data_IF_291677278760
#
_entry.id   IF_291677278760
#
_cell.length_a   1.000
_cell.length_b   1.000
_cell.length_c   1.000
_cell.angle_alpha   90.00
_cell.angle_beta   90.00
_cell.angle_gamma   90.00
#
_symmetry.space_group_name_H-M   'P 1'
#
loop_
_entity.id
_entity.type
_entity.pdbx_description
1 polymer ?
#
# COMPACT_ATOMS: atom_id res chain seq x y z
N UNK A 1 -16.64 -21.69 2.40
CA UNK A 1 -15.20 -21.19 2.86
C UNK A 1 -14.01 -22.03 1.41
N UNK A 2 -13.44 -21.76 1.51
CA UNK A 2 -12.28 -22.02 0.89
C UNK A 2 -10.79 -22.26 1.66
N UNK A 3 -10.43 -23.37 1.86
CA UNK A 3 -9.52 -23.56 2.72
C UNK A 3 -8.07 -23.17 1.78
N UNK A 4 -7.53 -22.22 2.60
CA UNK A 4 -6.24 -22.16 2.02
C UNK A 4 -4.95 -23.18 2.41
N UNK A 5 -4.95 -23.65 2.84
CA UNK A 5 -3.67 -24.53 4.13
C UNK A 5 -2.75 -25.65 2.82
N UNK A 6 -2.10 -24.99 2.40
CA UNK A 6 -1.29 -26.05 2.14
C UNK A 6 -0.72 -25.90 0.27
N UNK A 7 -1.89 -25.12 -0.01
CA UNK A 7 -1.98 -24.50 -1.09
C UNK A 7 -0.74 -24.04 -1.94
N UNK A 8 -0.76 -24.53 -3.08
CA UNK A 8 0.46 -23.92 -4.25
C UNK A 8 0.16 -22.72 -4.28
N UNK A 9 1.23 -21.69 -5.11
CA UNK A 9 0.85 -20.30 -5.67
C UNK A 9 -0.63 -20.81 -6.81
N UNK A 10 0.31 -21.79 -7.83
CA UNK A 10 -0.87 -21.94 -8.84
C UNK A 10 -2.38 -22.21 -8.66
N UNK A 11 -2.45 -23.36 -7.22
CA UNK A 11 -3.64 -23.23 -7.14
C UNK A 11 -4.25 -22.12 -6.25
N UNK A 12 -3.85 -21.32 -5.28
CA UNK A 12 -4.37 -20.05 -5.24
C UNK A 12 -4.48 -19.50 -6.09
N UNK A 13 -3.74 -19.19 -7.56
CA UNK A 13 -3.91 -18.28 -8.39
C UNK A 13 -5.27 -18.56 -9.26
N UNK A 14 -5.60 -20.05 -9.22
CA UNK A 14 -6.65 -20.90 -9.93
C UNK A 14 -7.89 -20.86 -9.19
N UNK A 15 -7.65 -20.35 -7.43
CA UNK A 15 -8.76 -20.74 -6.84
C UNK A 15 -9.30 -18.36 -6.47
N UNK A 16 -8.75 -17.95 -7.03
CA UNK A 16 -8.57 -16.78 -6.93
C UNK A 16 -9.67 -16.54 -8.29
N UNK A 17 -8.97 -16.85 -9.73
CA UNK A 17 -9.78 -16.59 -10.91
C UNK A 17 -11.15 -17.66 -10.46
N UNK A 18 -11.43 -18.42 -10.18
CA UNK A 18 -12.56 -18.78 -9.54
C UNK A 18 -13.49 -18.15 -8.91
N UNK A 19 -13.06 -17.88 -7.68
CA UNK A 19 -13.48 -16.48 -6.92
C UNK A 19 -14.00 -15.60 -7.10
N UNK A 20 -13.62 -14.39 -8.69
CA UNK A 20 -13.47 -13.68 -9.07
C UNK A 20 -12.53 -12.41 -8.48
N UNK A 21 -11.58 -13.09 -7.53
CA UNK A 21 -10.63 -12.31 -7.10
C UNK A 21 -9.67 -11.41 -8.28
N UNK A 22 -9.31 -10.83 -8.90
CA UNK A 22 -8.19 -9.90 -10.00
C UNK A 22 -7.15 -10.27 -9.28
N UNK A 23 -6.20 -10.98 -9.99
CA UNK A 23 -4.65 -11.05 -10.01
C UNK A 23 -4.04 -10.86 -11.59
N UNK A 24 -3.32 -10.70 -11.02
CA UNK A 24 -1.87 -10.42 -12.01
C UNK A 24 -0.90 -11.53 -11.92
N UNK A 25 0.10 -11.57 -13.13
CA UNK A 25 1.28 -12.48 -13.40
C UNK A 25 2.66 -12.83 -12.14
N UNK A 26 2.28 -10.85 -11.51
CA UNK A 26 3.32 -10.62 -10.76
C UNK A 26 3.00 -11.51 -9.11
N UNK A 27 2.03 -10.83 -9.04
CA UNK A 27 1.66 -11.44 -7.54
C UNK A 27 2.10 -12.91 -6.97
N UNK A 28 2.80 -12.82 -5.95
CA UNK A 28 3.63 -14.56 -5.33
C UNK A 28 2.03 -14.56 -4.45
N UNK A 29 2.69 -16.30 -3.77
CA UNK A 29 1.31 -17.00 -3.08
C UNK A 29 1.07 -15.42 -1.69
N UNK A 30 1.58 -14.99 -1.17
CA UNK A 30 1.25 -14.09 -0.08
C UNK A 30 0.61 -13.26 -0.26
N UNK A 31 0.50 -12.77 -1.66
CA UNK A 31 -0.18 -11.39 -2.22
C UNK A 31 -1.66 -12.15 -2.78
N UNK A 32 -1.62 -13.35 -3.29
CA UNK A 32 -3.11 -13.82 -3.28
C UNK A 32 -3.45 -14.68 -2.18
N UNK A 33 -3.42 -14.73 -0.89
CA UNK A 33 -3.92 -15.25 0.12
C UNK A 33 -4.48 -14.03 0.82
N UNK A 34 -3.58 -12.65 0.42
CA UNK A 34 -4.45 -11.21 0.61
C UNK A 34 -5.29 -10.66 0.23
N UNK A 35 -5.41 -11.16 -1.07
CA UNK A 35 -6.22 -10.53 -1.87
C UNK A 35 -7.05 -11.49 -2.11
N UNK A 36 -7.21 -12.99 -1.59
CA UNK A 36 -8.81 -13.56 -0.75
C UNK A 36 -9.30 -12.83 0.32
N UNK A 37 -8.24 -13.08 1.13
CA UNK A 37 -8.66 -12.77 2.31
C UNK A 37 -9.28 -10.89 2.69
N UNK A 38 -8.50 -9.84 1.61
CA UNK A 38 -9.46 -8.95 1.37
C UNK A 38 -10.99 -8.52 1.00
N UNK A 39 -11.01 -9.23 0.01
CA UNK A 39 -12.45 -9.26 -0.82
C UNK A 39 -13.56 -10.21 -0.22
N UNK A 40 -13.37 -11.03 0.85
CA UNK A 40 -14.46 -12.14 1.54
C UNK A 40 -13.98 -12.13 2.75
N UNK A 41 -13.37 -11.19 3.90
CA UNK A 41 -13.18 -11.40 5.18
C UNK A 41 -13.03 -10.32 5.40
N UNK A 42 -12.21 -9.39 5.06
CA UNK A 42 -11.93 -7.70 5.86
C UNK A 42 -12.78 -7.43 6.42
N UNK A 43 -14.01 -7.07 5.33
CA UNK A 43 -15.38 -6.39 5.64
C UNK A 43 -16.32 -7.37 6.48
N UNK A 44 -16.26 -8.29 6.47
CA UNK A 44 -17.21 -8.77 7.36
C UNK A 44 -16.25 -8.96 8.99
N UNK A 45 -15.73 -8.13 9.81
CA UNK A 45 -14.95 -8.17 10.52
C UNK A 45 -14.89 -6.92 11.13
N UNK A 46 -16.28 -6.70 11.60
CA UNK A 46 -17.36 -5.28 12.14
C UNK A 46 -17.06 -5.41 13.63
N UNK A 47 -16.46 -6.53 14.45
CA UNK A 47 -16.66 -6.12 15.59
C UNK A 47 -15.16 -6.42 15.84
N UNK A 48 -14.35 -5.99 16.95
CA UNK A 48 -13.07 -6.30 17.15
C UNK A 48 -12.23 -7.76 17.16
N UNK A 49 -11.50 -7.72 15.83
CA UNK A 49 -11.87 -9.72 16.00
C UNK A 49 -9.81 -9.54 15.69
N UNK A 50 -9.24 -10.71 15.95
CA UNK A 50 -7.88 -10.70 15.90
C UNK A 50 -7.48 -11.55 14.87
N UNK A 51 -6.87 -11.21 13.76
CA UNK A 51 -6.42 -12.10 12.67
C UNK A 51 -5.18 -12.62 13.00
N UNK A 52 -4.96 -14.07 13.55
CA UNK A 52 -3.43 -14.29 13.78
C UNK A 52 -2.54 -15.24 13.11
N UNK A 53 -1.34 -15.86 12.85
CA UNK A 53 -0.63 -16.86 12.56
C UNK A 53 -0.54 -16.30 10.96
N UNK A 54 0.08 -15.76 10.36
CA UNK A 54 0.29 -15.22 9.25
C UNK A 54 0.91 -15.85 8.70
N UNK A 55 0.88 -16.04 6.95
CA UNK A 55 1.77 -17.01 6.37
C UNK A 55 3.17 -16.51 6.28
N UNK A 56 4.41 -17.00 5.84
CA UNK A 56 5.28 -16.75 6.57
C UNK A 56 5.78 -15.48 5.23
N UNK A 57 4.84 -15.93 4.15
CA UNK A 57 4.86 -15.34 2.88
C UNK A 57 4.55 -13.76 2.76
N UNK A 58 3.63 -13.16 3.64
CA UNK A 58 3.07 -12.43 3.70
C UNK A 58 3.96 -11.26 4.98
N UNK A 59 4.98 -11.79 5.43
CA UNK A 59 5.12 -11.37 7.09
C UNK A 59 6.99 -11.50 6.77
N UNK A 60 7.69 -10.61 6.15
CA UNK A 60 9.02 -10.96 5.87
C UNK A 60 9.68 -10.43 6.64
N UNK A 61 9.55 -9.43 7.68
CA UNK A 61 10.10 -9.00 9.29
C UNK A 61 9.29 -9.71 10.71
N UNK A 62 8.53 -10.79 10.41
CA UNK A 62 8.11 -11.34 11.48
C UNK A 62 9.39 -12.79 11.54
N UNK A 63 9.03 -12.91 13.36
CA UNK A 63 9.54 -14.17 13.57
C UNK A 63 8.48 -15.48 13.13
N UNK A 64 9.35 -17.29 12.95
CA UNK A 64 8.49 -17.98 12.46
C UNK A 64 7.48 -18.44 13.96
N UNK A 65 6.50 -18.59 13.17
CA UNK A 65 5.43 -19.37 14.98
C UNK A 65 6.54 -20.25 14.93
N UNK A 66 6.75 -20.76 16.16
CA UNK A 66 7.41 -21.86 17.19
C UNK A 66 7.21 -23.40 17.18
N UNK A 67 5.42 -23.45 16.50
CA UNK A 67 4.95 -24.92 16.73
C UNK A 67 4.75 -24.87 14.64
N UNK A 68 5.03 -24.22 14.12
CA UNK A 68 4.60 -24.45 12.71
C UNK A 68 5.37 -23.08 11.83
N UNK A 69 6.38 -23.70 11.15
CA UNK A 69 7.08 -22.97 10.47
C UNK A 69 6.96 -22.03 9.02
N UNK A 70 5.31 -22.41 8.69
CA UNK A 70 5.20 -21.85 7.33
C UNK A 70 4.23 -20.81 7.76
N UNK A 71 3.89 -20.68 9.43
CA UNK A 71 3.51 -19.64 9.67
C UNK A 71 4.66 -18.09 10.97
N UNK A 72 3.86 -17.24 10.91
CA UNK A 72 4.56 -16.39 11.88
C UNK A 72 3.98 -15.72 13.16
N UNK A 73 4.28 -15.28 14.01
CA UNK A 73 3.87 -15.18 14.87
C UNK A 73 3.61 -14.00 15.02
N UNK A 74 2.39 -13.79 14.44
CA UNK A 74 1.77 -11.92 13.96
C UNK A 74 0.07 -12.33 13.81
N UNK A 75 -0.20 -10.78 14.68
CA UNK A 75 -1.64 -10.35 14.48
C UNK A 75 -1.82 -9.21 13.89
N UNK A 76 -3.16 -9.08 13.36
CA UNK A 76 -3.48 -7.67 13.42
C UNK A 76 -5.03 -7.55 13.77
N UNK A 77 -5.08 -6.70 14.45
CA UNK A 77 -6.32 -6.09 14.98
C UNK A 77 -7.61 -5.51 14.23
N UNK A 78 -8.62 -5.95 13.45
CA UNK A 78 -9.57 -5.62 12.43
C UNK A 78 -10.70 -5.07 13.26
N UNK A 79 -11.21 -3.54 13.10
CA UNK A 79 -12.60 -3.04 13.43
C UNK A 79 -13.24 -2.23 12.70
N UNK A 80 -14.28 -2.70 12.43
CA UNK A 80 -15.41 -2.31 11.72
C UNK A 80 -14.75 -2.20 10.42
N UNK A 81 -14.28 -3.69 10.16
CA UNK A 81 -14.10 -4.03 8.72
C UNK A 81 -12.86 -3.49 8.21
N UNK A 82 -11.43 -2.42 9.21
CA UNK A 82 -10.27 -2.14 8.72
C UNK A 82 -8.97 -2.40 9.39
N UNK A 83 -7.97 -2.82 9.31
CA UNK A 83 -7.19 -2.95 10.16
C UNK A 83 -6.73 -1.79 11.22
N UNK A 84 -6.57 -1.80 12.36
CA UNK A 84 -6.10 -1.09 13.60
C UNK A 84 -5.11 -0.92 13.36
N UNK A 85 -4.57 -2.32 13.98
CA UNK A 85 -3.58 -2.64 14.98
C UNK A 85 -2.14 -3.83 14.04
N UNK A 86 -1.38 -3.78 13.59
CA UNK A 86 -0.05 -4.85 13.72
C UNK A 86 0.71 -5.35 13.98
N UNK A 87 0.93 -6.35 14.76
CA UNK A 87 1.84 -6.63 15.98
C UNK A 87 2.64 -8.07 15.52
N UNK A 88 3.89 -8.02 16.06
CA UNK A 88 4.69 -9.51 16.00
C UNK A 88 5.48 -9.55 17.12
N UNK A 89 5.83 -10.50 16.65
CA UNK A 89 7.26 -11.25 17.26
C UNK A 89 8.39 -10.73 16.06
N UNK A 90 9.47 -9.81 16.52
CA UNK A 90 10.38 -9.33 15.41
C UNK A 90 11.38 -10.68 15.17
N UNK A 91 11.71 -10.45 13.71
CA UNK A 91 12.70 -11.59 13.56
C UNK A 91 13.74 -10.81 13.94
N UNK A 92 14.55 -11.80 14.53
CA UNK A 92 15.91 -11.15 15.47
C UNK A 92 17.03 -12.38 15.27
N UNK A 93 16.67 -13.40 14.31
CA UNK A 93 17.94 -14.12 13.37
C UNK A 93 18.32 -13.61 11.69
N UNK A 94 19.84 -12.90 11.55
CA UNK A 94 20.23 -12.18 10.70
C UNK A 94 20.48 -13.33 10.03
N UNK A 95 20.47 -14.48 9.96
CA UNK A 95 20.51 -15.21 8.60
C UNK A 95 19.06 -15.71 7.87
N UNK A 96 17.97 -15.79 8.82
CA UNK A 96 16.63 -16.38 8.56
C UNK A 96 16.24 -14.68 7.56
N UNK A 97 16.36 -13.72 8.09
CA UNK A 97 16.08 -11.85 7.53
C UNK A 97 16.79 -11.97 6.28
N UNK A 98 17.97 -11.80 5.90
CA UNK A 98 18.70 -12.26 5.03
C UNK A 98 17.51 -12.89 3.43
N UNK A 99 17.46 -14.32 4.27
CA UNK A 99 16.69 -15.37 3.41
C UNK A 99 15.02 -14.74 2.92
N UNK A 100 14.69 -14.01 3.86
CA UNK A 100 13.57 -13.61 3.54
C UNK A 100 13.75 -12.31 2.35
N UNK A 101 14.59 -11.11 2.61
CA UNK A 101 14.78 -10.28 1.60
C UNK A 101 15.56 -10.56 0.32
N UNK A 102 15.84 -12.05 0.11
CA UNK A 102 16.14 -12.71 -0.85
C UNK A 102 14.63 -13.26 -1.48
N UNK A 103 14.13 -13.44 -1.06
CA UNK A 103 12.74 -13.71 -1.46
C UNK A 103 12.03 -12.48 -2.39
N UNK A 104 12.15 -11.91 -1.14
CA UNK A 104 11.07 -10.28 -1.16
C UNK A 104 12.05 -9.57 -2.96
N UNK A 105 13.66 -9.93 -2.88
CA UNK A 105 13.92 -9.56 -3.95
C UNK A 105 13.49 -10.35 -5.39
N UNK A 106 13.14 -11.34 -5.17
CA UNK A 106 12.55 -12.88 -6.39
C UNK A 106 11.38 -12.24 -6.59
N UNK A 107 10.59 -11.58 -5.67
CA UNK A 107 9.17 -11.30 -5.84
C UNK A 107 9.43 -9.73 -6.48
N UNK A 108 10.21 -9.06 -6.56
CA UNK A 108 10.59 -7.25 -6.95
C UNK A 108 10.94 -7.62 -8.30
N UNK A 109 12.01 -8.57 -8.55
CA UNK A 109 12.04 -8.79 -9.87
C UNK A 109 11.01 -9.66 -10.81
N UNK A 110 10.74 -9.82 -10.55
CA UNK A 110 8.91 -10.69 -10.99
C UNK A 110 8.34 -9.46 -11.16
N UNK A 111 8.40 -7.84 -11.14
CA UNK A 111 7.58 -7.25 -11.21
C UNK A 111 6.45 -6.68 -9.75
N UNK A 112 6.67 -7.41 -8.54
CA UNK A 112 5.86 -7.16 -7.61
C UNK A 112 6.29 -5.45 -6.93
N UNK A 113 5.85 -4.32 -7.29
CA UNK A 113 6.66 -3.06 -7.12
C UNK A 113 6.30 -2.73 -5.49
N UNK A 114 5.64 -3.47 -4.69
CA UNK A 114 5.54 -3.63 -2.96
C UNK A 114 6.54 -4.40 -2.30
N UNK A 115 7.35 -5.97 -2.86
CA UNK A 115 7.99 -6.31 -2.35
C UNK A 115 9.36 -5.42 -2.04
N UNK A 116 10.13 -5.53 -0.81
CA UNK A 116 11.13 -5.09 -0.39
C UNK A 116 12.40 -5.47 -0.95
N UNK A 117 13.54 -4.56 -0.72
CA UNK A 117 14.96 -4.50 -1.54
C UNK A 117 16.00 -5.36 0.24
N UNK A 118 17.00 -5.69 -0.43
CA UNK A 118 17.67 -6.00 0.42
C UNK A 118 18.55 -4.82 0.95
N UNK A 119 18.13 -4.87 2.18
CA UNK A 119 18.96 -3.97 3.36
C UNK A 119 19.91 -4.40 4.17
N UNK A 120 21.18 -4.30 3.89
CA UNK A 120 22.90 -5.19 4.49
C UNK A 120 22.53 -4.43 5.65
N UNK A 121 22.59 -3.19 5.75
CA UNK A 121 22.85 -2.45 7.00
C UNK A 121 21.80 -2.92 7.82
N UNK A 122 20.68 -3.11 7.94
CA UNK A 122 19.82 -3.79 9.07
C UNK A 122 20.15 -4.91 9.24
N UNK A 123 20.43 -5.76 8.26
CA UNK A 123 21.04 -7.05 8.31
C UNK A 123 22.24 -7.09 9.31
N UNK A 124 23.45 -6.27 9.08
CA UNK A 124 24.50 -6.31 9.66
C UNK A 124 23.89 -5.60 11.47
N UNK A 125 23.30 -5.12 11.42
CA UNK A 125 22.31 -4.31 12.95
C UNK A 125 22.28 -5.55 13.88
N UNK A 126 21.27 -6.59 12.90
CA UNK A 126 20.81 -7.87 13.83
C UNK A 126 22.25 -8.96 14.23
N UNK A 127 23.18 -8.86 13.14
CA UNK A 127 24.36 -9.32 13.49
C UNK A 127 24.97 -9.33 14.83
N UNK A 128 24.48 -7.73 14.94
CA UNK A 128 25.68 -7.96 16.51
C UNK A 128 24.59 -7.56 18.06
N UNK A 129 23.46 -8.93 17.66
CA UNK A 129 22.79 -9.19 18.77
C UNK A 129 21.19 -8.42 18.58
N UNK A 130 20.20 -8.89 18.83
CA UNK A 130 19.32 -8.20 18.73
C UNK A 130 17.98 -9.01 20.05
N UNK A 131 17.78 -8.80 21.20
CA UNK A 131 17.06 -9.68 21.99
C UNK A 131 15.27 -9.93 21.38
N UNK A 132 15.12 -11.19 22.00
CA UNK A 132 13.63 -11.36 21.92
C UNK A 132 12.56 -9.85 22.58
N UNK A 133 12.24 -9.56 21.47
CA UNK A 133 11.21 -8.67 21.76
C UNK A 133 9.45 -8.52 20.54
N UNK A 134 8.95 -7.65 20.97
CA UNK A 134 7.73 -7.71 19.91
C UNK A 134 7.59 -6.16 20.09
N UNK A 135 7.10 -5.82 18.46
CA UNK A 135 6.36 -4.45 18.33
C UNK A 135 4.96 -4.67 17.90
N UNK A 136 4.76 -3.50 18.01
CA UNK A 136 2.87 -2.99 17.58
C UNK A 136 2.89 -1.82 16.74
N UNK A 137 2.15 -1.63 15.90
CA UNK A 137 1.82 -0.36 14.56
C UNK A 137 0.68 -0.26 15.40
N UNK A 138 0.16 1.05 15.78
CA UNK A 138 -1.53 1.46 15.85
C UNK A 138 -1.66 2.44 14.50
N UNK A 139 -2.42 2.71 13.87
CA UNK A 139 -2.98 3.70 12.78
C UNK A 139 -3.26 4.92 13.90
N UNK A 140 -2.51 5.87 13.98
CA UNK A 140 -3.67 6.96 14.50
C UNK A 140 -4.53 7.64 13.81
N UNK A 141 -4.43 7.83 12.86
CA UNK A 141 -5.51 7.97 11.81
C UNK A 141 -6.61 6.97 11.88
N UNK A 142 -6.47 6.19 11.79
CA UNK A 142 -7.66 4.82 11.62
C UNK A 142 -8.21 5.02 13.70
N UNK A 143 -7.91 5.01 14.41
CA UNK A 143 -8.28 5.17 16.05
C UNK A 143 -8.78 6.54 15.76
N UNK A 144 -8.76 7.59 15.52
CA UNK A 144 -9.44 8.92 15.20
C UNK A 144 -10.56 8.88 14.51
N UNK A 145 -10.50 8.07 13.26
CA UNK A 145 -11.84 7.32 12.65
C UNK A 145 -12.63 7.00 13.13
N UNK A 146 -11.98 6.01 14.07
CA UNK A 146 -13.27 5.20 14.79
C UNK A 146 -13.30 5.77 16.07
N UNK A 147 -12.85 6.31 16.60
CA UNK A 147 -12.96 6.96 18.34
C UNK A 147 -14.12 8.26 17.86
N UNK A 148 -13.96 9.03 16.54
CA UNK A 148 -15.06 10.05 16.49
C UNK A 148 -16.42 9.85 15.84
N UNK A 149 -16.39 8.46 15.10
CA UNK A 149 -17.01 7.88 14.22
C UNK A 149 -16.94 8.37 12.48
N UNK A 150 -15.70 8.86 12.29
CA UNK A 150 -16.14 9.50 10.98
C UNK A 150 -15.14 7.75 10.07
N UNK A 151 -16.02 8.24 8.60
CA UNK A 151 -16.04 6.92 8.04
C UNK A 151 -14.65 7.16 6.72
N UNK A 152 -13.93 8.21 6.55
CA UNK A 152 -13.07 8.65 5.80
C UNK A 152 -11.64 9.49 6.39
N UNK A 153 -10.29 9.08 5.91
CA UNK A 153 -9.48 9.21 6.76
C UNK A 153 -9.38 11.02 6.65
N UNK A 154 -9.69 11.44 5.55
CA UNK A 154 -9.69 12.55 4.94
C UNK A 154 -10.47 13.73 6.20
N UNK A 155 -11.44 13.32 7.18
CA UNK A 155 -11.88 13.88 7.74
C UNK A 155 -10.91 14.09 8.83
N UNK A 156 -10.37 13.62 9.41
CA UNK A 156 -9.71 13.19 10.61
C UNK A 156 -8.00 14.01 10.27
N UNK A 157 -7.82 14.58 9.12
CA UNK A 157 -6.42 14.59 8.87
C UNK A 157 -6.58 16.45 8.80
N UNK A 158 -5.74 17.01 9.35
CA UNK A 158 -5.25 18.61 9.65
C UNK A 158 -5.15 18.86 8.15
N UNK A 159 -4.17 18.08 7.35
CA UNK A 159 -3.45 18.84 5.89
C UNK A 159 -3.70 17.52 4.78
N UNK A 160 -5.12 16.92 4.41
CA UNK A 160 -5.07 15.75 3.81
C UNK A 160 -4.68 16.05 2.41
N UNK A 161 -3.76 15.17 1.73
CA UNK A 161 -3.11 15.39 -0.13
C UNK A 161 -4.30 15.86 -0.61
N UNK A 162 -4.71 16.36 -1.20
CA UNK A 162 -5.86 16.86 -2.43
C UNK A 162 -5.39 16.25 -3.67
N UNK A 163 -5.72 16.20 -4.60
CA UNK A 163 -5.41 15.72 -6.12
C UNK A 163 -4.76 17.13 -6.61
N UNK A 164 -4.12 17.00 -7.36
CA UNK A 164 -4.05 18.34 -7.89
C UNK A 164 -5.19 18.57 -8.58
N UNK A 165 -5.71 19.99 -8.70
CA UNK A 165 -6.81 20.48 -9.62
C UNK A 165 -6.22 19.86 -10.97
N UNK A 166 -6.87 19.03 -11.88
CA UNK A 166 -6.29 19.42 -13.32
C UNK A 166 -6.81 20.99 -13.92
N UNK A 167 -5.76 21.11 -13.94
CA UNK A 167 -5.87 22.61 -14.58
C UNK A 167 -6.09 22.67 -16.16
N UNK A 168 -7.68 22.66 -16.25
CA UNK A 168 -8.15 23.02 -17.51
C UNK A 168 -7.46 23.34 -18.46
N UNK A 169 -6.51 22.88 -19.24
CA UNK A 169 -5.73 23.60 -20.25
C UNK A 169 -7.11 24.85 -21.19
N UNK A 170 -7.33 25.44 -20.76
CA UNK A 170 -8.00 26.21 -21.85
C UNK A 170 -7.19 26.62 -22.95
N UNK A 171 -7.96 26.40 -24.23
CA UNK A 171 -7.03 27.12 -25.12
C UNK A 171 -6.37 28.46 -24.43
N UNK A 172 -5.46 28.47 -25.16
CA UNK A 172 -4.69 30.18 -24.83
C UNK A 172 -5.37 31.01 -25.41
N UNK A 173 -6.41 31.09 -26.68
CA UNK A 173 -6.94 32.18 -27.51
C UNK A 173 -8.35 32.24 -27.02
N UNK A 174 -9.41 31.20 -26.48
CA UNK A 174 -9.86 31.09 -25.73
C UNK A 174 -9.39 32.09 -23.96
N UNK A 175 -8.89 31.81 -23.35
CA UNK A 175 -8.29 32.34 -22.69
C UNK A 175 -8.11 33.71 -22.97
N UNK A 176 -7.06 34.47 -23.95
CA UNK A 176 -6.90 35.78 -24.42
C UNK A 176 -8.54 36.36 -24.66
N UNK A 177 -9.64 35.73 -25.34
CA UNK A 177 -11.15 36.10 -25.97
C UNK A 177 -11.83 36.56 -24.91
N UNK A 178 -11.50 35.48 -23.37
CA UNK A 178 -12.33 36.02 -21.97
C UNK A 178 -11.54 37.29 -21.33
N UNK A 179 -10.69 37.89 -21.60
CA UNK A 179 -9.98 39.17 -21.11
C UNK A 179 -10.21 40.13 -22.15
N UNK A 180 -10.94 39.90 -23.14
CA UNK A 180 -11.50 41.16 -24.09
C UNK A 180 -10.24 41.32 -24.97
N UNK A 181 -9.33 40.41 -25.61
CA UNK A 181 -8.39 40.45 -26.46
C UNK A 181 -8.98 39.87 -27.89
N UNK A 182 -9.29 41.35 -28.75
CA UNK A 182 -9.81 40.94 -30.58
C UNK A 182 -9.13 39.63 -31.06
N UNK A 183 -9.81 38.67 -31.76
CA UNK A 183 -9.17 37.47 -32.15
C UNK A 183 -7.55 38.38 -33.67
N UNK A 184 -8.21 38.71 -33.74
CA UNK A 184 -6.46 39.49 -34.54
C UNK A 184 -5.76 39.94 -33.93
N UNK A 185 -5.79 39.78 -32.74
CA UNK A 185 -4.11 40.50 -31.86
C UNK A 185 -3.85 38.97 -31.24
N UNK A 186 -4.41 37.84 -30.70
CA UNK A 186 -3.73 36.93 -30.40
C UNK A 186 -2.96 36.31 -30.81
N UNK A 187 -3.03 36.10 -32.53
CA UNK A 187 -1.47 35.39 -32.93
C UNK A 187 -0.12 36.47 -33.00
N UNK A 188 -0.52 38.21 -33.00
CA UNK A 188 0.32 39.00 -33.05
C UNK A 188 1.25 38.81 -31.27
N UNK A 189 0.81 38.97 -30.18
CA UNK A 189 0.75 38.38 -28.94
C UNK A 189 1.43 37.37 -28.85
N UNK A 190 0.77 36.22 -29.24
CA UNK A 190 1.78 34.72 -28.89
C UNK A 190 2.75 35.10 -30.03
N UNK A 191 3.28 35.50 -30.87
CA UNK A 191 3.95 36.00 -31.59
C UNK A 191 5.58 37.08 -30.97
N UNK A 192 5.19 37.53 -29.85
CA UNK A 192 5.69 38.46 -28.98
C UNK A 192 6.47 38.11 -28.26
N UNK A 193 5.97 36.17 -27.93
CA UNK A 193 6.49 35.94 -26.33
C UNK A 193 5.43 35.61 -25.43
N UNK A 194 4.07 36.10 -25.49
CA UNK A 194 3.32 35.80 -24.47
C UNK A 194 2.69 34.60 -24.98
N UNK A 195 2.79 33.72 -24.25
CA UNK A 195 2.22 32.06 -24.81
C UNK A 195 1.25 32.15 -23.70
N UNK A 196 0.17 32.56 -22.67
CA UNK A 196 -0.32 32.52 -21.33
C UNK A 196 -0.73 33.94 -21.58
N UNK A 197 -2.16 34.38 -20.80
CA UNK A 197 -2.42 35.56 -20.11
C UNK A 197 -1.66 35.79 -18.73
N UNK A 198 -1.21 35.05 -17.82
CA UNK A 198 -0.14 35.37 -17.21
C UNK A 198 0.97 35.86 -17.29
N UNK A 199 1.48 35.41 -18.27
CA UNK A 199 2.55 36.18 -19.10
C UNK A 199 2.08 37.66 -19.80
N UNK A 200 1.17 37.89 -20.05
CA UNK A 200 0.96 39.22 -20.61
C UNK A 200 0.20 39.83 -19.64
N UNK A 201 -0.05 39.80 -18.61
CA UNK A 201 -0.36 40.44 -16.58
C UNK A 201 0.44 40.78 -16.27
N UNK A 202 1.98 40.34 -16.79
CA UNK A 202 2.89 41.40 -15.50
C UNK A 202 4.00 42.16 -16.81
N UNK A 203 3.25 42.42 -17.74
CA UNK A 203 3.32 43.68 -18.39
C UNK A 203 3.37 45.19 -17.56
#
# INVERSE_FOLDING_TARGET
GYDITGQSEEQLREACRRLGVEVDETMGKGKLIDAIFGQYCEEELIQPTFVCDYPIEMSPLCKRHRDNPDLTERFELFVNGKELCNAYSELNDPIDQLERFQEQLRLLEKGDDEAMFIDMDFVRALEYGMPSCSGMGIGIDRLTMFLTGQSSIQDVLFFPQMRPEKKVQRDPDEAYAAIGVPAEWIPVIQKMGYLTVESLQKL
#
